data_IF_699238858130
#
_entry.id   IF_699238858130
#
_cell.length_a   1.000
_cell.length_b   1.000
_cell.length_c   1.000
_cell.angle_alpha   90.00
_cell.angle_beta   90.00
_cell.angle_gamma   90.00
#
_symmetry.space_group_name_H-M   'P 1'
#
loop_
_entity.id
_entity.type
_entity.pdbx_description
1 polymer ?
#
# COMPACT_ATOMS: atom_id res chain seq x y z
N UNK A 1 6.13 -5.20 26.84
CA UNK A 1 5.69 -6.34 25.91
C UNK A 1 6.67 -5.71 24.30
N UNK A 2 6.90 -4.54 23.74
CA UNK A 2 7.61 -4.36 22.75
C UNK A 2 8.99 -4.44 22.73
N UNK A 3 9.75 -4.29 24.10
CA UNK A 3 10.69 -4.15 24.86
C UNK A 3 11.26 -5.67 25.02
N UNK A 4 10.43 -6.92 25.52
CA UNK A 4 10.71 -7.71 25.65
C UNK A 4 11.18 -8.61 24.11
N UNK A 5 10.30 -8.01 23.57
CA UNK A 5 10.83 -8.51 21.85
C UNK A 5 11.49 -8.18 20.86
N UNK A 6 12.85 -7.22 20.93
CA UNK A 6 13.65 -6.60 20.28
C UNK A 6 14.49 -8.16 20.31
N UNK A 7 14.77 -8.79 21.52
CA UNK A 7 15.61 -9.58 20.70
C UNK A 7 15.31 -11.02 19.99
N UNK A 8 13.56 -11.57 19.53
CA UNK A 8 13.05 -12.10 19.02
C UNK A 8 12.62 -12.08 17.78
N UNK A 9 12.42 -10.58 17.53
CA UNK A 9 11.80 -10.25 15.79
C UNK A 9 13.18 -10.43 15.21
N UNK A 10 12.73 -11.47 13.68
CA UNK A 10 13.75 -11.97 13.16
C UNK A 10 13.83 -11.08 11.84
N UNK A 11 14.89 -11.55 10.72
CA UNK A 11 14.97 -11.11 9.59
C UNK A 11 14.06 -10.10 8.83
N UNK A 12 12.38 -10.33 9.36
CA UNK A 12 11.77 -9.39 8.69
C UNK A 12 11.91 -8.14 9.19
N UNK A 13 12.56 -7.37 10.28
CA UNK A 13 12.71 -5.84 10.87
C UNK A 13 14.36 -5.83 11.00
N UNK A 14 15.71 -6.72 10.73
CA UNK A 14 16.98 -7.12 10.95
C UNK A 14 17.21 -7.59 9.80
N UNK A 15 17.65 -7.24 8.48
CA UNK A 15 17.87 -7.86 7.81
C UNK A 15 19.45 -6.87 7.12
N UNK A 16 20.17 -7.04 7.45
CA UNK A 16 21.05 -6.48 6.65
C UNK A 16 21.55 -6.26 5.15
N UNK A 17 21.16 -7.13 4.31
CA UNK A 17 21.02 -7.66 2.76
C UNK A 17 20.13 -6.21 2.34
N UNK A 18 19.20 -6.22 2.91
CA UNK A 18 18.08 -5.21 2.16
C UNK A 18 18.34 -3.61 2.54
N UNK A 19 19.21 -3.95 3.21
CA UNK A 19 20.26 -1.80 3.59
C UNK A 19 21.23 -1.84 2.38
N UNK A 20 20.48 -0.47 1.55
CA UNK A 20 21.08 -0.30 0.11
C UNK A 20 21.82 1.29 0.84
N UNK A 21 21.60 2.59 0.63
CA UNK A 21 21.85 3.65 0.52
C UNK A 21 21.56 3.93 2.23
N UNK A 22 20.57 3.77 2.12
CA UNK A 22 19.94 4.36 3.96
C UNK A 22 19.36 3.47 4.72
N UNK A 23 19.18 3.41 5.73
CA UNK A 23 18.81 2.23 6.37
C UNK A 23 17.58 2.86 7.43
N UNK A 24 16.60 2.24 8.11
CA UNK A 24 15.39 3.20 8.35
C UNK A 24 14.87 4.10 9.31
N UNK A 25 14.27 5.10 8.91
CA UNK A 25 13.96 6.47 9.75
C UNK A 25 13.17 6.00 11.34
N UNK A 26 14.21 5.93 12.22
CA UNK A 26 13.55 5.50 13.57
C UNK A 26 13.56 6.35 14.50
N UNK A 27 12.58 6.52 15.38
CA UNK A 27 13.24 7.87 16.33
C UNK A 27 14.67 7.54 17.13
N UNK A 28 14.99 8.56 17.54
CA UNK A 28 16.79 8.56 17.88
C UNK A 28 16.18 8.92 19.39
N UNK A 29 15.52 9.25 20.29
CA UNK A 29 15.12 9.29 21.43
C UNK A 29 14.93 10.30 22.28
N UNK A 30 15.20 11.45 21.27
CA UNK A 30 15.37 12.88 21.83
C UNK A 30 13.71 13.05 21.57
N UNK A 31 13.05 14.48 22.97
CA UNK A 31 12.28 14.33 22.93
C UNK A 31 11.80 15.33 21.39
N UNK A 32 10.50 15.45 21.10
CA UNK A 32 9.84 16.39 20.12
C UNK A 32 9.95 18.06 20.70
N UNK A 33 10.48 18.89 19.67
CA UNK A 33 10.46 20.26 20.36
C UNK A 33 9.26 20.90 20.60
N UNK A 34 8.81 21.30 21.97
CA UNK A 34 7.27 21.38 22.18
C UNK A 34 6.86 22.90 21.30
N UNK A 35 7.66 23.22 20.93
CA UNK A 35 7.36 24.57 19.65
C UNK A 35 7.00 24.38 18.33
N UNK A 36 7.32 22.48 17.89
CA UNK A 36 7.43 21.84 16.69
C UNK A 36 5.86 22.20 16.35
N UNK A 37 5.49 22.84 14.92
CA UNK A 37 4.36 22.89 14.23
C UNK A 37 3.51 21.61 14.17
N UNK A 38 2.19 21.67 14.06
CA UNK A 38 1.18 20.02 14.36
C UNK A 38 1.84 19.29 13.32
N UNK A 39 1.70 19.68 12.36
CA UNK A 39 1.75 18.85 11.18
C UNK A 39 3.56 17.97 11.22
N UNK A 40 4.55 18.56 11.55
CA UNK A 40 6.16 17.72 12.67
C UNK A 40 5.41 16.71 13.39
N UNK A 41 4.65 17.65 14.54
CA UNK A 41 3.91 16.52 15.33
C UNK A 41 3.37 15.37 14.57
N UNK A 42 1.97 15.18 14.17
CA UNK A 42 1.39 14.08 13.71
C UNK A 42 2.96 13.18 12.52
N UNK A 43 3.59 13.50 11.84
CA UNK A 43 4.86 12.84 11.34
C UNK A 43 5.20 12.46 12.33
N UNK A 44 6.23 12.81 13.40
CA UNK A 44 6.58 12.13 14.42
C UNK A 44 5.99 11.00 15.28
N UNK A 45 4.89 11.53 15.50
CA UNK A 45 4.03 10.30 16.27
C UNK A 45 3.80 9.39 15.57
N UNK A 46 3.82 9.20 13.51
CA UNK A 46 3.34 8.22 13.00
C UNK A 46 4.24 7.91 13.03
N UNK A 47 5.60 8.21 13.01
CA UNK A 47 6.89 7.15 12.96
C UNK A 47 7.15 6.12 13.75
N UNK A 48 7.07 6.88 15.05
CA UNK A 48 7.05 6.05 17.02
C UNK A 48 5.52 5.18 16.67
N UNK A 49 4.66 5.26 16.05
CA UNK A 49 3.46 4.32 16.60
C UNK A 49 4.57 3.24 14.95
N UNK A 50 4.28 3.41 13.91
CA UNK A 50 5.02 2.67 13.01
C UNK A 50 6.36 1.58 13.39
N UNK A 51 7.36 2.44 14.01
CA UNK A 51 8.70 2.03 14.99
C UNK A 51 8.11 0.77 16.35
N UNK A 52 7.27 1.14 17.14
CA UNK A 52 6.63 0.80 18.25
C UNK A 52 5.37 -0.58 17.41
N UNK A 53 4.83 -0.50 16.53
CA UNK A 53 3.96 -1.77 15.71
C UNK A 53 4.76 -2.72 15.23
N UNK A 54 6.33 -2.04 14.90
CA UNK A 54 7.30 -3.32 13.90
C UNK A 54 7.50 -4.23 15.21
N UNK A 55 7.25 -4.38 16.30
CA UNK A 55 8.01 -4.66 17.86
C UNK A 55 6.84 -5.61 18.27
N UNK A 56 5.74 -4.93 17.86
CA UNK A 56 4.52 -6.29 18.36
C UNK A 56 4.01 -7.10 17.69
N UNK A 57 2.99 -8.24 18.64
CA UNK A 57 2.80 -9.38 17.86
C UNK A 57 2.48 -9.17 16.54
N UNK A 58 2.48 -10.34 15.48
CA UNK A 58 1.28 -10.16 14.28
C UNK A 58 -0.19 -10.21 14.51
N UNK A 59 -0.85 -9.10 13.84
CA UNK A 59 -2.47 -9.63 13.71
C UNK A 59 -2.60 -11.22 13.35
N UNK A 60 -3.56 -11.57 14.33
CA UNK A 60 -3.82 -13.17 14.17
C UNK A 60 -5.66 -12.99 13.67
N UNK A 61 -5.65 -13.98 12.74
CA UNK A 61 -7.18 -14.02 12.24
C UNK A 61 -7.59 -15.41 11.91
N UNK A 62 -8.59 -16.13 12.07
CA UNK A 62 -9.31 -17.18 11.12
C UNK A 62 -10.00 -16.68 9.88
N UNK A 63 -9.91 -17.51 8.60
CA UNK A 63 -10.11 -17.52 7.81
C UNK A 63 -11.15 -18.54 7.29
N UNK A 64 -12.48 -18.50 7.25
CA UNK A 64 -13.65 -19.45 6.96
C UNK A 64 -13.79 -19.40 5.11
N UNK A 65 -13.60 -20.43 4.47
CA UNK A 65 -14.21 -20.17 3.05
C UNK A 65 -15.58 -21.13 3.53
N UNK A 66 -16.74 -20.67 2.47
CA UNK A 66 -17.41 -21.52 2.03
C UNK A 66 -17.82 -21.56 0.48
N UNK A 67 -18.57 -22.77 0.07
CA UNK A 67 -18.86 -23.26 -1.09
C UNK A 67 -20.22 -23.26 -1.34
N UNK A 68 -21.38 -22.64 -1.68
CA UNK A 68 -22.59 -22.53 -2.11
C UNK A 68 -23.09 -23.02 -3.48
N UNK A 69 -23.32 -24.72 -3.35
CA UNK A 69 -23.45 -25.24 -5.00
C UNK A 69 -25.38 -24.77 -5.56
N UNK A 70 -25.43 -24.03 -6.12
CA UNK A 70 -26.79 -24.07 -7.02
C UNK A 70 -27.06 -24.50 -8.22
N UNK A 71 -27.38 -25.25 -8.47
CA UNK A 71 -27.09 -26.21 -9.87
C UNK A 71 -25.89 -26.50 -10.59
N UNK A 72 -25.43 -26.41 -10.93
CA UNK A 72 -23.76 -26.54 -11.43
C UNK A 72 -23.12 -25.37 -11.25
N UNK A 73 -23.96 -24.04 -10.15
CA UNK A 73 -23.09 -22.79 -9.80
C UNK A 73 -21.87 -22.92 -8.76
N UNK A 74 -21.01 -22.85 -8.64
CA UNK A 74 -20.55 -23.10 -7.34
C UNK A 74 -20.10 -21.18 -6.69
N UNK A 75 -20.86 -20.45 -5.60
CA UNK A 75 -20.42 -19.25 -5.40
C UNK A 75 -19.84 -19.68 -3.69
N UNK A 76 -18.22 -18.64 -3.79
CA UNK A 76 -17.52 -18.55 -2.77
C UNK A 76 -17.73 -17.37 -1.63
N UNK A 77 -17.69 -17.71 -0.51
CA UNK A 77 -18.04 -16.81 0.40
C UNK A 77 -16.83 -16.94 1.22
N UNK A 78 -15.76 -15.76 1.81
CA UNK A 78 -15.00 -15.83 2.78
C UNK A 78 -15.12 -14.82 3.98
N UNK A 79 -15.19 -15.85 4.71
CA UNK A 79 -15.42 -15.20 6.00
C UNK A 79 -14.27 -14.42 7.04
N UNK A 80 -13.73 -13.51 7.91
CA UNK A 80 -12.73 -13.34 8.45
C UNK A 80 -13.30 -13.34 10.23
N UNK A 81 -12.64 -13.51 10.87
CA UNK A 81 -12.90 -13.38 12.43
C UNK A 81 -10.90 -13.09 12.86
N UNK A 82 -10.70 -11.74 13.49
CA UNK A 82 -10.16 -11.35 13.78
C UNK A 82 -9.98 -12.23 15.43
N UNK A 83 -8.74 -12.59 15.97
CA UNK A 83 -8.65 -13.82 16.89
C UNK A 83 -7.79 -12.32 17.87
N UNK A 84 -6.50 -12.14 17.36
CA UNK A 84 -6.10 -10.69 17.98
C UNK A 84 -5.68 -10.18 16.99
N UNK A 85 -5.65 -8.74 17.65
CA UNK A 85 -5.30 -7.36 16.79
C UNK A 85 -3.82 -7.35 16.60
N UNK A 86 -2.96 -7.42 17.80
CA UNK A 86 -1.46 -7.90 17.62
C UNK A 86 -0.97 -5.78 17.06
N UNK A 87 -0.16 -5.63 16.25
CA UNK A 87 0.43 -4.48 16.19
C UNK A 87 -1.12 -3.44 15.42
N UNK A 88 -1.54 -4.05 15.02
CA UNK A 88 -2.84 -3.22 14.61
C UNK A 88 -3.89 -2.17 15.34
N UNK A 89 -3.40 -3.03 16.92
CA UNK A 89 -3.95 -2.14 18.14
C UNK A 89 -3.48 -1.03 17.98
N UNK A 90 -2.42 -0.78 18.11
CA UNK A 90 -1.27 0.56 18.07
C UNK A 90 -2.18 1.64 16.93
N UNK A 91 -2.05 1.09 16.14
CA UNK A 91 -2.34 1.65 14.90
C UNK A 91 -3.66 2.67 14.37
N UNK A 92 -4.61 1.38 14.68
CA UNK A 92 -6.21 1.83 15.17
C UNK A 92 -6.33 3.07 15.80
N UNK A 93 -5.57 2.94 17.19
CA UNK A 93 -6.27 3.72 17.96
C UNK A 93 -5.43 5.23 17.37
N UNK A 94 -4.52 5.45 16.79
CA UNK A 94 -4.19 7.02 15.91
C UNK A 94 -5.41 7.56 15.13
N UNK A 95 -5.39 6.30 14.65
CA UNK A 95 -6.59 6.96 13.23
C UNK A 95 -7.95 7.47 13.63
N UNK A 96 -8.82 6.81 14.63
CA UNK A 96 -9.51 7.08 15.25
C UNK A 96 -9.72 8.65 15.62
N UNK A 97 -9.01 9.44 15.51
CA UNK A 97 -9.10 10.94 15.74
C UNK A 97 -8.96 11.73 14.21
N UNK A 98 -9.20 11.10 12.97
CA UNK A 98 -8.55 11.82 11.68
C UNK A 98 -9.52 11.86 10.59
N UNK A 99 -10.14 10.24 10.97
CA UNK A 99 -11.12 10.15 9.15
C UNK A 99 -12.39 9.77 9.71
N UNK A 100 -13.11 10.02 9.20
CA UNK A 100 -14.48 8.74 8.94
C UNK A 100 -14.33 7.84 7.94
N UNK A 101 -13.60 6.83 8.54
CA UNK A 101 -13.66 5.71 7.71
C UNK A 101 -14.45 5.40 6.42
N UNK A 102 -14.00 4.99 5.15
CA UNK A 102 -15.14 4.42 4.31
C UNK A 102 -14.94 3.45 5.05
N UNK A 103 -15.86 2.13 5.45
CA UNK A 103 -15.54 1.01 6.43
C UNK A 103 -15.23 0.13 5.19
N UNK A 104 -13.74 -0.53 5.88
CA UNK A 104 -13.22 -1.29 5.20
C UNK A 104 -14.13 -2.44 5.27
N UNK A 105 -14.72 -3.21 3.97
CA UNK A 105 -15.23 -4.54 3.56
C UNK A 105 -15.09 -4.69 5.06
N UNK A 106 -16.45 -5.04 6.42
CA UNK A 106 -16.71 -5.18 7.02
C UNK A 106 -16.42 -7.23 7.25
N UNK A 107 -15.12 -7.19 8.10
CA UNK A 107 -15.17 -8.95 8.66
C UNK A 107 -16.17 -9.45 8.83
N UNK A 108 -16.49 -10.40 7.94
CA UNK A 108 -17.66 -11.02 7.70
C UNK A 108 -17.71 -12.33 8.54
N UNK A 109 -18.14 -12.26 9.25
CA UNK A 109 -18.42 -13.45 10.33
C UNK A 109 -19.37 -14.22 9.94
N UNK A 110 -18.77 -15.55 9.37
CA UNK A 110 -19.62 -16.18 8.46
C UNK A 110 -20.03 -17.42 9.91
N UNK A 111 -21.76 -17.45 9.95
CA UNK A 111 -22.00 -18.32 11.31
C UNK A 111 -21.72 -19.88 10.81
N UNK A 112 -21.40 -20.96 11.60
CA UNK A 112 -20.72 -21.44 11.25
C UNK A 112 -22.11 -23.07 10.99
N UNK A 113 -21.97 -23.51 9.57
CA UNK A 113 -22.81 -24.61 9.37
C UNK A 113 -21.96 -25.91 8.86
N UNK A 114 -22.96 -27.56 9.44
CA UNK A 114 -22.90 -28.29 9.08
C UNK A 114 -22.17 -28.87 7.86
N UNK A 115 -21.45 -29.50 7.03
CA UNK A 115 -20.94 -29.83 5.86
C UNK A 115 -22.34 -30.21 5.25
N UNK A 116 -22.32 -29.86 3.74
CA UNK A 116 -23.61 -30.60 2.95
C UNK A 116 -24.47 -30.02 3.55
N UNK A 117 -25.08 -28.61 4.63
CA UNK A 117 -26.03 -28.51 4.95
C UNK A 117 -27.07 -27.83 3.68
N UNK A 118 -28.26 -28.34 3.74
CA UNK A 118 -29.31 -27.89 2.82
C UNK A 118 -29.73 -26.43 3.40
N UNK A 119 -29.55 -25.15 2.58
CA UNK A 119 -30.12 -23.99 2.37
C UNK A 119 -30.44 -23.52 1.90
N UNK A 120 -31.95 -23.17 2.20
CA UNK A 120 -32.74 -22.15 1.39
C UNK A 120 -32.58 -20.85 1.00
N UNK A 121 -32.68 -19.39 -0.11
CA UNK A 121 -32.21 -18.57 0.20
C UNK A 121 -33.73 -17.90 0.72
N UNK A 122 -33.34 -16.79 1.02
CA UNK A 122 -34.57 -16.11 1.82
C UNK A 122 -34.99 -14.72 0.51
N UNK A 123 -33.79 -14.20 -0.32
CA UNK A 123 -34.11 -13.07 -1.14
C UNK A 123 -33.19 -13.62 -2.17
N UNK A 124 -33.41 -13.49 -3.28
CA UNK A 124 -32.46 -13.55 -4.16
C UNK A 124 -32.35 -12.06 -5.26
N UNK A 125 -31.49 -11.23 -5.74
CA UNK A 125 -31.45 -9.89 -6.14
C UNK A 125 -30.59 -9.87 -7.21
N UNK A 126 -30.80 -9.79 -8.32
CA UNK A 126 -30.37 -9.54 -9.71
C UNK A 126 -29.17 -7.71 -9.40
N UNK A 127 -28.09 -7.73 -9.16
CA UNK A 127 -27.32 -6.66 -8.99
C UNK A 127 -26.42 -6.30 -10.32
N UNK A 128 -26.96 -5.56 -11.45
CA UNK A 128 -25.88 -5.13 -12.76
C UNK A 128 -25.04 -4.13 -12.24
N UNK A 129 -24.12 -3.83 -12.78
CA UNK A 129 -22.61 -3.27 -12.48
C UNK A 129 -21.85 -3.53 -13.37
N UNK A 130 -20.91 -1.96 -13.81
CA UNK A 130 -19.74 -2.19 -14.83
C UNK A 130 -18.84 -2.05 -13.64
N UNK A 131 -17.47 -3.08 -14.71
CA UNK A 131 -16.28 -2.86 -14.66
C UNK A 131 -15.92 -1.23 -14.60
N UNK A 132 -14.83 -0.89 -13.73
CA UNK A 132 -14.12 0.49 -13.80
C UNK A 132 -12.94 0.36 -14.21
N UNK A 133 -12.13 0.74 -15.26
CA UNK A 133 -10.69 1.17 -15.12
C UNK A 133 -9.96 0.98 -14.26
N UNK A 134 -8.75 0.72 -14.23
CA UNK A 134 -7.70 0.38 -13.11
C UNK A 134 -7.50 2.38 -13.16
N UNK A 135 -7.44 3.10 -11.60
CA UNK A 135 -7.32 4.21 -11.39
C UNK A 135 -6.60 4.83 -11.87
N UNK A 136 -5.69 5.95 -12.19
CA UNK A 136 -4.49 6.91 -12.70
C UNK A 136 -4.09 6.68 -11.66
N UNK A 137 -2.30 6.73 -12.01
CA UNK A 137 -1.18 7.12 -10.73
C UNK A 137 -1.61 7.94 -9.80
N UNK A 138 -1.08 8.25 -8.74
CA UNK A 138 -0.78 9.19 -8.13
C UNK A 138 0.56 9.10 -7.86
N UNK A 139 1.62 9.94 -7.48
CA UNK A 139 2.88 10.09 -6.73
C UNK A 139 3.45 8.62 -5.94
N UNK A 140 2.22 8.43 -5.49
CA UNK A 140 2.45 7.18 -4.47
C UNK A 140 2.37 5.92 -4.83
N UNK A 141 1.25 6.22 -5.52
CA UNK A 141 0.86 4.65 -6.37
C UNK A 141 2.27 4.33 -7.60
N UNK A 142 2.69 5.37 -8.21
CA UNK A 142 4.12 5.17 -8.88
C UNK A 142 5.07 4.68 -8.42
N UNK A 143 5.10 5.62 -7.66
CA UNK A 143 6.48 4.79 -6.75
C UNK A 143 6.26 3.68 -5.97
N UNK A 144 5.37 3.46 -5.79
CA UNK A 144 5.18 1.48 -5.18
C UNK A 144 5.76 0.57 -6.62
N UNK A 145 4.87 0.90 -7.64
CA UNK A 145 5.05 0.59 -9.00
C UNK A 145 6.50 0.51 -9.56
N UNK A 146 7.12 1.66 -9.05
CA UNK A 146 8.46 1.51 -9.96
C UNK A 146 9.40 0.64 -8.57
N UNK A 147 8.93 0.46 -7.56
CA UNK A 147 9.65 -0.77 -6.53
C UNK A 147 9.40 -1.84 -7.22
N UNK A 148 8.09 -2.42 -8.05
CA UNK A 148 7.54 -3.43 -8.06
C UNK A 148 7.23 -3.94 -9.11
N UNK A 149 7.70 -3.39 -10.19
CA UNK A 149 7.65 -2.98 -11.59
C UNK A 149 7.66 -4.55 -12.23
N UNK A 150 8.56 -5.41 -11.50
CA UNK A 150 8.50 -6.54 -11.77
C UNK A 150 7.12 -7.98 -11.79
N UNK A 151 6.17 -6.94 -11.13
CA UNK A 151 4.87 -7.71 -11.22
C UNK A 151 3.68 -7.00 -12.72
N UNK A 152 4.45 -6.05 -13.48
CA UNK A 152 3.76 -5.37 -14.67
C UNK A 152 4.62 -6.53 -16.05
N UNK A 153 5.91 -7.10 -15.48
CA UNK A 153 6.74 -7.81 -16.53
C UNK A 153 6.55 -8.86 -16.71
N UNK A 154 7.46 -9.52 -18.05
CA UNK A 154 7.30 -10.59 -18.20
C UNK A 154 8.48 -11.30 -18.71
N UNK A 155 8.84 -12.48 -18.66
CA UNK A 155 10.10 -13.10 -19.36
C UNK A 155 11.52 -12.70 -18.52
N UNK A 156 12.35 -12.56 -19.28
CA UNK A 156 13.47 -11.91 -18.68
C UNK A 156 13.60 -10.55 -18.65
N UNK A 157 12.90 -9.83 -18.58
CA UNK A 157 12.72 -8.43 -17.91
C UNK A 157 11.79 -8.65 -16.30
N UNK A 158 11.11 -9.39 -16.73
CA UNK A 158 11.08 -9.60 -14.90
C UNK A 158 11.87 -10.27 -14.06
N UNK A 159 12.76 -11.27 -14.30
CA UNK A 159 13.75 -11.83 -13.80
C UNK A 159 15.05 -10.66 -13.65
N UNK A 160 14.95 -9.77 -14.60
CA UNK A 160 16.20 -8.58 -14.53
C UNK A 160 15.77 -7.63 -13.18
N UNK A 161 15.00 -7.42 -13.13
CA UNK A 161 14.19 -6.35 -12.28
C UNK A 161 13.29 -6.80 -11.20
N UNK A 162 13.48 -8.42 -10.97
CA UNK A 162 12.65 -8.84 -9.29
C UNK A 162 12.99 -8.37 -8.55
N UNK A 163 14.55 -7.90 -7.53
CA UNK A 163 15.03 -7.49 -6.71
C UNK A 163 15.48 -6.18 -6.66
N UNK A 164 15.43 -5.32 -7.97
CA UNK A 164 15.51 -3.66 -7.43
C UNK A 164 14.99 -2.69 -8.11
N UNK A 165 14.18 -3.24 -8.78
CA UNK A 165 13.23 -1.70 -9.76
C UNK A 165 13.24 -1.28 -10.19
N UNK A 166 12.74 0.01 -10.30
CA UNK A 166 13.24 1.12 -11.40
C UNK A 166 13.81 2.04 -9.86
N UNK A 167 14.55 2.43 -10.24
CA UNK A 167 15.41 3.68 -9.05
C UNK A 167 15.67 3.09 -7.69
N UNK A 168 16.04 4.32 -7.30
CA UNK A 168 16.28 3.46 -5.26
C UNK A 168 15.65 4.35 -4.73
N UNK A 169 15.15 4.15 -3.77
CA UNK A 169 14.00 4.62 -2.92
C UNK A 169 14.55 5.86 -2.70
N UNK A 170 15.69 6.58 -2.92
CA UNK A 170 16.43 7.55 -2.49
C UNK A 170 15.94 8.55 -3.90
N UNK A 171 16.17 8.33 -5.49
CA UNK A 171 16.30 8.67 -6.31
C UNK A 171 14.57 8.27 -6.97
N UNK A 172 13.79 7.73 -6.88
CA UNK A 172 12.22 7.23 -7.14
C UNK A 172 11.18 8.59 -7.23
N UNK A 173 11.21 9.46 -5.99
CA UNK A 173 10.60 10.82 -5.97
C UNK A 173 11.31 11.68 -6.79
N UNK A 174 12.09 11.72 -6.96
CA UNK A 174 13.15 12.87 -7.94
C UNK A 174 13.13 12.30 -9.29
N UNK A 175 12.82 11.51 -9.62
CA UNK A 175 12.78 11.01 -11.27
C UNK A 175 11.27 11.33 -11.25
N UNK A 176 10.36 11.51 -10.82
CA UNK A 176 9.06 11.79 -10.88
C UNK A 176 9.16 13.11 -10.96
N UNK A 177 9.69 13.70 -10.22
CA UNK A 177 9.53 15.46 -9.65
C UNK A 177 10.28 15.97 -11.02
N UNK A 178 11.20 15.53 -11.43
CA UNK A 178 11.89 15.65 -12.89
C UNK A 178 11.37 15.01 -14.05
N UNK A 179 10.75 14.78 -14.03
CA UNK A 179 9.18 14.15 -15.51
C UNK A 179 8.21 15.45 -14.82
N UNK A 180 7.91 15.64 -13.92
CA UNK A 180 6.99 16.82 -13.67
C UNK A 180 7.14 17.78 -14.20
N UNK A 181 8.98 18.67 -14.69
CA UNK A 181 8.80 19.44 -13.93
C UNK A 181 9.08 20.12 -15.33
N UNK A 182 9.03 21.65 -15.42
CA UNK A 182 8.73 22.14 -16.96
C UNK A 182 10.28 23.29 -17.01
N UNK A 183 11.11 23.36 -15.82
CA UNK A 183 12.58 23.46 -15.83
C UNK A 183 13.92 22.26 -15.85
N UNK A 184 14.62 22.34 -16.21
CA UNK A 184 15.86 21.75 -16.19
C UNK A 184 16.56 21.99 -15.30
N UNK A 185 17.70 21.28 -14.75
CA UNK A 185 18.56 21.47 -13.78
C UNK A 185 19.47 22.51 -13.93
N UNK A 186 19.51 23.03 -14.57
CA UNK A 186 20.35 24.30 -15.25
C UNK A 186 19.40 25.33 -15.73
N UNK A 187 18.50 25.50 -15.10
CA UNK A 187 17.16 26.66 -14.94
C UNK A 187 16.97 27.07 -16.01
N UNK A 188 17.32 26.39 -17.26
CA UNK A 188 16.83 26.42 -18.53
C UNK A 188 15.08 25.85 -18.70
N UNK A 189 14.02 26.30 -19.81
CA UNK A 189 12.94 25.84 -19.63
C UNK A 189 13.12 24.69 -20.73
N UNK A 190 12.27 23.73 -20.15
CA UNK A 190 11.93 22.15 -20.74
C UNK A 190 10.55 21.63 -20.93
N UNK A 191 10.15 20.89 -21.34
CA UNK A 191 8.97 20.67 -21.63
C UNK A 191 8.84 19.17 -20.74
N UNK A 192 7.88 19.33 -19.82
CA UNK A 192 7.34 18.25 -18.83
C UNK A 192 6.17 17.17 -19.43
N UNK A 193 7.10 16.24 -19.12
CA UNK A 193 6.68 14.36 -19.87
C UNK A 193 5.72 13.82 -18.57
N UNK A 194 5.36 14.22 -17.91
CA UNK A 194 4.55 14.22 -16.82
C UNK A 194 3.83 15.51 -16.26
N UNK A 195 2.36 15.35 -16.36
CA UNK A 195 1.50 16.26 -15.65
C UNK A 195 0.42 15.70 -14.70
N UNK A 196 0.24 16.75 -13.37
CA UNK A 196 -0.76 16.14 -12.65
C UNK A 196 -2.19 16.53 -13.20
N UNK A 197 -2.84 15.93 -12.53
CA UNK A 197 -4.48 16.52 -13.56
C UNK A 197 -5.63 16.08 -12.00
N UNK A 198 -6.88 16.60 -12.22
CA UNK A 198 -7.18 16.81 -10.92
C UNK A 198 -7.24 16.73 -9.63
N UNK A 199 -8.07 17.07 -8.84
CA UNK A 199 -7.99 17.27 -7.47
C UNK A 199 -7.37 16.11 -6.59
N UNK A 200 -7.61 14.52 -7.21
CA UNK A 200 -6.43 14.06 -6.75
C UNK A 200 -4.80 14.01 -7.06
N UNK A 201 -4.73 14.70 -8.19
CA UNK A 201 -3.03 14.93 -8.22
C UNK A 201 -2.51 13.63 -9.48
N UNK A 202 -3.82 13.10 -9.75
CA UNK A 202 -3.40 12.04 -10.52
C UNK A 202 -2.04 12.56 -11.85
N UNK A 203 -1.20 11.77 -12.07
CA UNK A 203 -0.18 11.12 -12.89
C UNK A 203 -0.85 10.94 -14.14
N UNK A 204 -0.33 11.93 -15.28
CA UNK A 204 -0.80 11.21 -16.46
C UNK A 204 0.50 11.82 -17.47
N UNK A 205 0.47 11.36 -18.60
CA UNK A 205 1.78 11.41 -19.83
C UNK A 205 1.02 12.74 -20.22
N UNK A 206 1.87 13.88 -20.53
CA UNK A 206 1.88 14.73 -21.80
C UNK A 206 1.89 14.44 -23.23
N UNK A 207 1.42 15.30 -24.20
CA UNK A 207 1.75 14.73 -25.26
C UNK A 207 3.37 14.54 -25.70
N UNK A 208 3.74 15.43 -25.55
CA UNK A 208 5.51 15.30 -25.73
C UNK A 208 6.16 13.68 -24.70
N UNK A 209 5.56 13.93 -23.50
CA UNK A 209 5.74 12.75 -22.89
C UNK A 209 5.43 11.31 -23.90
N UNK A 210 4.52 11.36 -24.90
CA UNK A 210 3.98 9.94 -25.27
C UNK A 210 4.83 10.30 -26.54
N UNK A 211 4.92 11.33 -27.10
CA UNK A 211 6.02 11.67 -28.06
C UNK A 211 7.31 10.70 -28.45
N UNK A 212 7.63 10.96 -26.94
CA UNK A 212 9.23 10.94 -26.58
C UNK A 212 9.37 9.12 -26.35
N UNK A 213 8.42 8.52 -26.12
CA UNK A 213 8.04 6.88 -25.70
C UNK A 213 7.89 6.08 -27.45
N UNK A 214 7.21 6.82 -28.19
CA UNK A 214 7.00 6.41 -29.58
C UNK A 214 8.08 6.87 -30.20
N UNK A 215 9.04 7.24 -30.03
CA UNK A 215 10.41 7.65 -30.69
C UNK A 215 10.89 6.37 -30.01
N UNK A 216 11.22 6.20 -28.83
CA UNK A 216 11.89 5.27 -28.21
C UNK A 216 12.01 3.63 -28.28
N UNK A 217 10.31 3.69 -29.39
CA UNK A 217 9.44 1.85 -29.46
C UNK A 217 10.38 1.29 -31.16
#
# INVERSE_FOLDING_TARGET
EAKDRIGVVGKHIFDDKKITDHFAIIPTGKELDPSASDQVKKIYYLIVERFKAAFLPPMEYSESERFTFIENNAFKTVGKTIISKGWKELVEAGEEESTKKKASKKDVILPAFEDKAEIKPISVALNQGKTTPPKPFTNGTLIRTMQNISRLLKGEQKKALKDCGIGTPATRANIIDELLSTTASNGSPKKAMLQEVGNNKYITPTEYGNQVVEFLE
#
